data_IF_645421893093
#
_entry.id   IF_645421893093
#
_cell.length_a   1.000
_cell.length_b   1.000
_cell.length_c   1.000
_cell.angle_alpha   90.00
_cell.angle_beta   90.00
_cell.angle_gamma   90.00
#
_symmetry.space_group_name_H-M   'P 1'
#
loop_
_entity.id
_entity.type
_entity.pdbx_description
1 polymer ?
#
# COMPACT_ATOMS: atom_id res chain seq x y z
N UNK A 1 -26.22 1.08 10.29
CA UNK A 1 -24.79 1.21 9.36
C UNK A 1 -23.93 -0.24 9.11
N UNK A 2 -23.91 -0.56 8.00
CA UNK A 2 -23.19 -1.61 7.62
C UNK A 2 -21.70 -1.08 7.20
N UNK A 3 -20.88 -1.91 8.71
CA UNK A 3 -19.54 -1.44 8.78
C UNK A 3 -19.20 -3.06 7.97
N UNK A 4 -18.53 -2.34 6.50
CA UNK A 4 -18.01 -3.43 5.65
C UNK A 4 -16.97 -3.80 6.24
N UNK A 5 -16.30 -4.41 7.21
CA UNK A 5 -15.17 -4.80 7.37
C UNK A 5 -13.78 -4.93 6.32
N UNK A 6 -13.16 -3.26 6.08
CA UNK A 6 -12.28 -3.56 4.50
C UNK A 6 -11.12 -4.30 5.23
N UNK A 7 -11.46 -5.49 4.73
CA UNK A 7 -9.79 -6.03 4.59
C UNK A 7 -8.15 -5.76 3.68
N UNK A 8 -8.72 -5.03 2.92
CA UNK A 8 -7.70 -4.27 1.93
C UNK A 8 -7.94 -3.05 1.64
N UNK A 9 -6.79 -2.31 0.96
CA UNK A 9 -6.40 -1.21 0.74
C UNK A 9 -6.02 -0.72 -0.47
N UNK A 10 -5.85 0.15 -1.19
CA UNK A 10 -4.77 0.70 -2.42
C UNK A 10 -3.87 1.34 -1.80
N UNK A 11 -2.66 0.64 -2.00
CA UNK A 11 -1.25 0.79 -2.02
C UNK A 11 -1.18 1.95 -3.32
N UNK A 12 -0.74 3.10 -3.36
CA UNK A 12 -0.72 3.93 -4.49
C UNK A 12 1.11 3.67 -4.44
N UNK A 13 1.78 3.74 -5.43
CA UNK A 13 3.10 3.80 -5.93
C UNK A 13 3.40 5.31 -6.52
N UNK A 14 4.15 5.89 -5.65
CA UNK A 14 4.29 7.49 -5.76
C UNK A 14 5.70 7.94 -6.79
N UNK A 15 6.62 7.00 -7.00
CA UNK A 15 7.44 7.26 -7.59
C UNK A 15 8.42 5.99 -8.00
N UNK A 16 10.01 5.95 -7.96
CA UNK A 16 10.62 4.37 -8.41
C UNK A 16 10.09 3.74 -9.72
N UNK A 17 10.33 2.21 -9.86
CA UNK A 17 10.45 1.74 -10.95
C UNK A 17 8.52 1.39 -11.85
N UNK A 18 7.58 1.59 -10.48
CA UNK A 18 6.21 1.50 -10.96
C UNK A 18 5.43 2.28 -10.17
N UNK A 19 6.14 3.86 -10.49
CA UNK A 19 5.49 5.10 -10.15
C UNK A 19 4.06 5.04 -10.95
N UNK A 20 2.77 5.55 -10.56
CA UNK A 20 2.00 5.57 -10.94
C UNK A 20 0.94 4.60 -11.49
N UNK A 21 1.59 3.24 -10.47
CA UNK A 21 0.80 1.79 -10.71
C UNK A 21 0.18 2.23 -8.93
N UNK A 22 -0.85 1.38 -8.77
CA UNK A 22 -1.66 0.77 -7.79
C UNK A 22 -1.35 -0.74 -7.07
N UNK A 23 -1.19 -1.23 -6.05
CA UNK A 23 -1.74 -2.62 -5.85
C UNK A 23 -2.81 -2.66 -4.25
N UNK A 24 -3.40 -3.71 -4.82
CA UNK A 24 -4.37 -4.09 -3.75
C UNK A 24 -3.61 -4.99 -2.78
N UNK A 25 -3.29 -4.34 -0.98
CA UNK A 25 -3.18 -4.98 0.10
C UNK A 25 -3.78 -5.09 1.34
N UNK A 26 -3.57 -6.11 2.05
CA UNK A 26 -4.23 -5.66 3.61
C UNK A 26 -3.44 -4.84 4.49
N UNK A 27 -4.37 -4.82 5.78
CA UNK A 27 -3.97 -4.30 6.62
C UNK A 27 -3.02 -5.14 7.78
N UNK A 28 -2.54 -4.69 8.81
CA UNK A 28 -2.27 -5.35 9.82
C UNK A 28 -3.45 -6.04 10.99
N UNK A 29 -2.94 -6.67 11.74
CA UNK A 29 -3.79 -7.16 12.34
C UNK A 29 -4.33 -6.06 13.21
N UNK A 30 -3.76 -4.82 13.70
CA UNK A 30 -4.50 -3.89 14.54
C UNK A 30 -5.20 -2.60 13.43
N UNK A 31 -5.51 -3.10 12.24
CA UNK A 31 -5.98 -2.22 11.19
C UNK A 31 -4.75 -1.18 10.48
N UNK A 32 -3.61 -1.06 10.92
CA UNK A 32 -2.70 -0.11 10.49
C UNK A 32 -2.84 -0.51 8.52
N UNK A 33 -2.22 0.14 7.58
CA UNK A 33 -1.74 -0.13 6.67
C UNK A 33 -0.41 -0.25 6.85
N UNK A 34 0.32 -1.22 6.24
CA UNK A 34 1.39 -2.02 5.90
C UNK A 34 2.49 -0.91 6.24
N UNK A 35 3.86 -0.99 6.88
CA UNK A 35 4.94 -0.43 7.00
C UNK A 35 5.81 -0.47 5.14
N UNK A 36 5.47 -1.15 4.83
CA UNK A 36 5.76 -1.80 3.33
C UNK A 36 5.22 -2.60 2.71
N UNK A 37 5.62 -2.31 1.20
CA UNK A 37 4.58 -3.23 0.28
C UNK A 37 5.59 -3.85 -0.71
N UNK A 38 5.66 -5.32 -0.70
CA UNK A 38 6.84 -5.74 -1.57
C UNK A 38 6.20 -6.73 -2.89
N UNK A 39 6.51 -5.92 -4.22
CA UNK A 39 6.05 -6.40 -5.28
C UNK A 39 7.40 -7.13 -5.91
N UNK A 40 6.96 -8.28 -6.23
CA UNK A 40 8.04 -8.94 -6.87
C UNK A 40 7.99 -8.73 -8.88
N UNK A 41 9.08 -8.78 -9.43
CA UNK A 41 9.12 -8.39 -10.39
C UNK A 41 10.43 -9.33 -11.37
N UNK A 42 10.39 -9.43 -12.67
CA UNK A 42 11.03 -10.34 -13.32
C UNK A 42 12.35 -10.09 -13.17
N UNK A 43 13.38 -11.19 -13.12
CA UNK A 43 14.52 -11.20 -12.99
C UNK A 43 14.84 -11.73 -11.22
N UNK A 44 14.07 -12.30 -10.67
CA UNK A 44 15.08 -12.41 -9.06
C UNK A 44 14.70 -11.33 -8.29
N UNK A 45 13.81 -10.22 -8.71
CA UNK A 45 13.74 -8.97 -8.14
C UNK A 45 12.71 -8.73 -7.28
N UNK A 46 12.57 -7.92 -6.30
CA UNK A 46 11.83 -7.48 -5.50
C UNK A 46 11.71 -5.94 -4.84
N UNK A 47 10.73 -5.17 -5.54
CA UNK A 47 10.94 -3.79 -5.60
C UNK A 47 9.92 -4.15 -4.14
N UNK A 48 10.61 -2.74 -3.27
CA UNK A 48 10.16 -2.38 -1.50
C UNK A 48 9.67 -1.30 -1.64
N UNK A 49 8.66 -1.17 -1.42
CA UNK A 49 8.24 0.71 -0.89
C UNK A 49 7.86 0.79 0.29
N UNK A 50 7.82 1.94 0.99
CA UNK A 50 8.15 2.42 2.32
C UNK A 50 6.73 3.28 2.30
N UNK A 51 5.31 2.91 3.16
CA UNK A 51 4.49 3.90 3.71
C UNK A 51 5.07 5.33 3.36
N UNK A 52 4.15 6.10 2.93
CA UNK A 52 4.38 7.68 3.10
C UNK A 52 3.15 8.53 3.88
N UNK A 53 3.30 9.70 3.94
CA UNK A 53 2.04 10.47 4.48
C UNK A 53 0.49 10.30 4.34
N UNK A 54 1.02 10.27 2.47
CA UNK A 54 -0.46 10.04 1.95
C UNK A 54 -1.61 9.31 2.04
N UNK A 55 -3.15 9.92 2.80
CA UNK A 55 -4.26 9.00 2.81
C UNK A 55 -5.26 9.33 2.60
N UNK A 56 -6.23 8.46 1.55
CA UNK A 56 -7.19 8.82 1.25
C UNK A 56 -8.30 7.86 2.02
N UNK A 57 -9.60 8.37 2.07
CA UNK A 57 -10.48 7.51 2.87
C UNK A 57 -12.01 7.56 2.05
N UNK A 58 -12.58 6.71 2.11
CA UNK A 58 -14.05 6.08 1.32
C UNK A 58 -14.75 7.35 1.65
N UNK A 59 -15.15 7.66 3.04
CA UNK A 59 -16.28 9.19 3.59
C UNK A 59 -15.23 9.50 4.74
N UNK A 60 -15.98 10.68 4.95
CA UNK A 60 -15.61 11.34 6.25
C UNK A 60 -15.86 10.44 7.32
N UNK A 61 -15.28 10.58 8.71
CA UNK A 61 -15.66 8.98 9.63
C UNK A 61 -15.16 7.78 9.39
N UNK A 62 -14.41 7.70 8.25
CA UNK A 62 -13.78 6.02 8.01
C UNK A 62 -12.72 5.74 8.99
N UNK A 63 -12.66 4.86 9.49
CA UNK A 63 -11.82 4.29 10.75
C UNK A 63 -10.94 4.10 9.63
N UNK A 64 -10.69 3.43 8.58
CA UNK A 64 -9.54 2.89 7.68
C UNK A 64 -9.39 3.62 6.54
N UNK A 65 -8.00 3.91 6.07
CA UNK A 65 -8.14 4.20 4.65
C UNK A 65 -8.30 3.61 3.49
N UNK A 66 -9.08 4.26 2.28
CA UNK A 66 -9.00 3.59 1.27
C UNK A 66 -7.76 3.23 0.48
N UNK A 67 -6.86 4.18 0.41
CA UNK A 67 -5.77 4.30 -0.09
C UNK A 67 -4.72 4.83 0.68
N UNK A 68 -3.32 4.44 0.52
CA UNK A 68 -2.24 5.08 1.14
C UNK A 68 -1.19 5.17 0.42
N UNK A 69 -0.44 5.96 -0.05
CA UNK A 69 0.82 6.17 -0.66
C UNK A 69 1.91 5.27 -0.23
N UNK A 70 2.59 4.92 -1.13
CA UNK A 70 4.16 4.39 -0.94
C UNK A 70 5.05 4.94 -1.86
N UNK A 71 6.33 5.12 -1.52
CA UNK A 71 7.43 5.44 -2.14
C UNK A 71 8.60 4.34 -2.53
N UNK A 72 9.03 4.33 -3.20
CA UNK A 72 10.00 3.06 -3.42
C UNK A 72 11.70 3.56 -2.55
N UNK A 73 11.46 2.31 -1.81
CA UNK A 73 12.94 2.36 -1.10
C UNK A 73 13.74 1.88 -1.63
N UNK A 74 13.53 0.61 -1.84
CA UNK A 74 14.88 -0.73 -2.64
C UNK A 74 14.33 -1.45 -3.62
N UNK A 75 15.30 -2.12 -4.24
CA UNK A 75 15.50 -3.20 -4.57
C UNK A 75 16.09 -4.40 -4.21
N UNK A 76 15.15 -5.53 -3.84
CA UNK A 76 16.29 -6.93 -3.12
C UNK A 76 16.22 -8.04 -4.66
N UNK A 77 17.99 -8.75 -4.38
CA UNK A 77 17.97 -9.26 -5.35
C UNK A 77 17.60 -11.02 -4.85
N UNK A 78 17.23 -11.91 -5.59
CA UNK A 78 17.06 -13.38 -4.86
C UNK A 78 17.67 -14.34 -5.85
#
# INVERSE_FOLDING_TARGET
MSDTTKTTYTAKLTDGPLEGRTVATGFLDDGQPKPTVEIPAPGGKTYIYARSAGQEFESAGSALPSAVAYRFLTTNFS
#
